data_IF_474729500013
#
_entry.id   IF_474729500013
#
_cell.length_a   1.000
_cell.length_b   1.000
_cell.length_c   1.000
_cell.angle_alpha   90.00
_cell.angle_beta   90.00
_cell.angle_gamma   90.00
#
_symmetry.space_group_name_H-M   'P 1'
#
loop_
_entity.id
_entity.type
_entity.pdbx_description
1 polymer ?
#
# COMPACT_ATOMS: atom_id res chain seq x y z
N UNK A 1 -26.09 -10.87 9.92
CA UNK A 1 -24.91 -11.11 8.48
C UNK A 1 -24.66 -9.59 8.13
N UNK A 2 -22.46 -10.14 8.07
CA UNK A 2 -22.40 -8.46 7.92
C UNK A 2 -22.78 -8.40 6.04
N UNK A 3 -23.06 -7.56 5.69
CA UNK A 3 -23.50 -7.15 4.33
C UNK A 3 -22.33 -7.56 3.28
N UNK A 4 -22.44 -8.93 2.08
CA UNK A 4 -21.13 -9.20 1.71
C UNK A 4 -20.78 -7.95 0.46
N UNK A 5 -21.93 -7.01 0.62
CA UNK A 5 -21.34 -5.54 -0.37
C UNK A 5 -21.44 -4.45 0.32
N UNK A 6 -20.49 -3.67 0.91
CA UNK A 6 -20.57 -2.95 1.09
C UNK A 6 -20.74 -1.72 0.64
N UNK A 7 -21.49 -0.55 1.51
CA UNK A 7 -22.81 0.06 0.38
C UNK A 7 -21.81 0.93 -0.71
N UNK A 8 -21.85 0.70 -1.47
CA UNK A 8 -21.56 1.49 -2.97
C UNK A 8 -21.14 3.50 -2.87
N UNK A 9 -21.72 3.90 -1.94
CA UNK A 9 -21.38 5.54 -1.51
C UNK A 9 -19.76 5.69 -0.50
N UNK A 10 -19.77 4.60 -0.15
CA UNK A 10 -18.86 4.81 1.15
C UNK A 10 -17.29 4.69 0.29
N UNK A 11 -16.65 5.45 1.28
CA UNK A 11 -15.18 6.53 0.53
C UNK A 11 -14.16 4.67 0.74
N UNK A 12 -13.66 5.08 -0.83
CA UNK A 12 -13.04 3.64 -0.74
C UNK A 12 -11.53 3.88 -0.30
N UNK A 13 -10.98 2.49 -0.12
CA UNK A 13 -9.68 2.36 0.09
C UNK A 13 -8.96 1.18 -1.17
N UNK A 14 -7.99 1.49 -1.73
CA UNK A 14 -7.29 0.54 -2.48
C UNK A 14 -6.50 -0.22 -1.57
N UNK A 15 -6.60 -1.44 -1.60
CA UNK A 15 -6.25 -2.65 -1.26
C UNK A 15 -4.64 -3.42 -1.78
N UNK A 16 -3.75 -3.44 -1.34
CA UNK A 16 -2.25 -4.17 -1.99
C UNK A 16 -1.95 -5.55 -0.86
N UNK A 17 -1.82 -6.84 -2.11
CA UNK A 17 -1.50 -7.90 -0.99
C UNK A 17 0.14 -8.35 -1.01
N UNK A 18 0.59 -8.77 0.03
CA UNK A 18 2.17 -9.02 0.20
C UNK A 18 2.63 -9.94 -1.31
N UNK A 19 4.00 -10.21 -1.62
CA UNK A 19 4.10 -10.95 -2.39
C UNK A 19 4.23 -12.65 -2.24
N UNK A 20 3.50 -13.04 -3.32
CA UNK A 20 3.30 -14.42 -3.06
C UNK A 20 1.77 -14.75 -2.54
N UNK A 21 0.77 -14.09 -3.10
CA UNK A 21 -0.88 -13.51 -2.49
C UNK A 21 -1.37 -13.32 -3.63
N UNK A 22 -2.59 -13.41 -3.35
CA UNK A 22 -3.60 -12.62 -4.07
C UNK A 22 -4.65 -11.40 -3.81
N UNK A 23 -5.81 -10.93 -4.37
CA UNK A 23 -6.95 -10.44 -3.73
C UNK A 23 -7.75 -10.99 -2.82
N UNK A 24 -8.09 -12.27 -3.23
CA UNK A 24 -9.10 -13.03 -2.68
C UNK A 24 -8.49 -13.27 -1.14
N UNK A 25 -7.07 -14.01 -1.37
CA UNK A 25 -6.61 -14.41 -0.16
C UNK A 25 -6.44 -13.24 0.96
N UNK A 26 -5.99 -12.46 0.49
CA UNK A 26 -5.35 -10.66 1.13
C UNK A 26 -6.69 -10.54 1.50
N UNK A 27 -8.02 -10.43 0.74
CA UNK A 27 -9.41 -9.98 1.97
C UNK A 27 -9.91 -10.93 3.02
N UNK A 28 -9.13 -12.30 2.98
CA UNK A 28 -9.96 -13.56 3.60
C UNK A 28 -8.77 -13.09 5.14
N UNK A 29 -7.50 -13.13 4.55
CA UNK A 29 -7.19 -12.03 5.63
C UNK A 29 -7.14 -10.91 6.46
N UNK A 30 -7.74 -9.80 5.85
CA UNK A 30 -8.02 -8.48 6.26
C UNK A 30 -9.87 -8.94 6.86
N UNK A 31 -10.11 -9.72 6.82
CA UNK A 31 -11.48 -10.71 7.01
C UNK A 31 -12.10 -9.84 8.78
N UNK A 32 -10.85 -8.99 9.51
CA UNK A 32 -11.42 -8.45 10.97
C UNK A 32 -11.94 -6.58 10.60
N UNK A 33 -11.54 -6.52 9.71
CA UNK A 33 -11.44 -5.06 8.74
C UNK A 33 -13.05 -4.94 7.87
N UNK A 34 -13.07 -6.32 7.69
CA UNK A 34 -14.55 -6.42 6.88
C UNK A 34 -15.92 -6.21 7.52
N UNK A 35 -15.74 -6.25 8.88
CA UNK A 35 -16.54 -6.19 9.99
C UNK A 35 -16.65 -5.13 10.85
N UNK A 36 -18.02 -4.56 11.53
CA UNK A 36 -17.84 -3.41 12.16
C UNK A 36 -17.59 -1.79 12.41
N UNK A 37 -16.87 -1.37 12.96
CA UNK A 37 -16.84 0.22 12.64
C UNK A 37 -16.17 0.51 10.79
N UNK A 38 -14.87 -0.23 10.65
CA UNK A 38 -14.17 0.29 9.66
C UNK A 38 -15.13 -0.11 9.11
N UNK A 39 -15.68 -1.20 8.73
CA UNK A 39 -16.52 -1.34 7.21
C UNK A 39 -17.90 -0.89 6.96
N UNK A 40 -18.11 0.01 7.99
CA UNK A 40 -19.24 1.04 7.97
C UNK A 40 -18.94 2.18 7.48
N UNK A 41 -17.92 2.14 7.42
CA UNK A 41 -17.26 3.67 7.17
C UNK A 41 -16.34 3.26 5.34
N UNK A 42 -15.89 2.65 5.33
CA UNK A 42 -15.10 2.33 4.16
C UNK A 42 -15.13 1.11 3.28
N UNK A 43 -15.10 0.95 1.92
CA UNK A 43 -15.29 -0.04 0.77
C UNK A 43 -13.71 -0.07 0.41
N UNK A 44 -13.38 -1.53 0.83
CA UNK A 44 -12.27 -1.54 0.56
C UNK A 44 -12.25 -2.70 -0.32
N UNK A 45 -11.22 -2.37 -1.83
CA UNK A 45 -10.85 -2.90 -2.71
C UNK A 45 -9.61 -3.40 -3.58
N UNK A 46 -9.69 -4.81 -3.27
CA UNK A 46 -8.39 -5.91 -3.33
C UNK A 46 -8.44 -6.15 -4.59
N UNK A 47 -6.76 -5.55 -5.28
CA UNK A 47 -6.19 -5.52 -6.08
C UNK A 47 -4.63 -6.86 -6.31
N UNK A 48 -5.07 -7.59 -7.80
CA UNK A 48 -4.48 -8.49 -7.77
C UNK A 48 -3.06 -7.93 -8.43
N UNK A 49 -1.76 -8.65 -7.95
CA UNK A 49 -0.47 -7.64 -8.72
C UNK A 49 -0.17 -8.15 -9.85
N UNK A 50 0.42 -7.78 -10.79
CA UNK A 50 0.70 -7.72 -12.16
C UNK A 50 1.29 -9.12 -12.83
N UNK A 51 1.99 -9.87 -11.70
CA UNK A 51 3.34 -10.74 -12.06
C UNK A 51 3.26 -12.05 -10.91
N UNK A 52 2.90 -13.07 -12.08
CA UNK A 52 2.64 -14.41 -11.41
C UNK A 52 4.08 -14.97 -10.40
N UNK A 53 3.89 -15.56 -9.62
CA UNK A 53 4.78 -16.10 -8.75
C UNK A 53 4.35 -17.58 -7.91
N UNK A 54 5.37 -18.33 -7.33
CA UNK A 54 4.38 -19.51 -6.48
C UNK A 54 3.89 -18.89 -5.19
N UNK A 55 3.08 -19.06 -4.33
CA UNK A 55 2.55 -19.01 -3.01
C UNK A 55 3.65 -18.63 -2.47
N UNK A 56 3.22 -17.82 -1.25
CA UNK A 56 4.55 -17.82 -0.09
C UNK A 56 4.34 -18.88 0.88
N UNK A 57 5.85 -19.20 1.20
CA UNK A 57 5.63 -20.76 2.58
C UNK A 57 4.62 -20.49 3.61
N UNK A 58 4.19 -19.26 3.83
CA UNK A 58 3.28 -19.09 4.76
C UNK A 58 1.62 -19.27 4.23
N UNK A 59 1.79 -18.58 3.40
CA UNK A 59 0.62 -18.91 2.63
C UNK A 59 -0.16 -20.34 2.18
N UNK A 60 0.74 -20.92 1.63
CA UNK A 60 0.58 -22.00 0.94
C UNK A 60 -0.07 -23.24 1.87
N UNK A 61 0.35 -23.34 3.19
CA UNK A 61 -0.36 -24.05 4.22
C UNK A 61 -1.96 -24.33 4.72
N UNK A 62 -1.90 -22.92 4.09
CA UNK A 62 -3.59 -22.60 4.61
C UNK A 62 -4.34 -22.41 3.32
N UNK A 63 -3.59 -21.35 2.71
CA UNK A 63 -4.85 -20.93 1.31
C UNK A 63 -3.65 -21.43 -0.31
N UNK A 64 -3.25 -23.07 -0.07
CA UNK A 64 -2.61 -23.08 -1.35
C UNK A 64 -3.24 -23.35 -2.90
N UNK A 65 -4.60 -23.59 -2.06
CA UNK A 65 -5.72 -23.87 -3.11
C UNK A 65 -6.18 -22.81 -3.96
N UNK A 66 -6.16 -21.79 -3.47
CA UNK A 66 -6.54 -20.23 -3.99
C UNK A 66 -5.95 -20.10 -4.70
N UNK A 67 -4.55 -20.63 -5.41
CA UNK A 67 -4.19 -20.18 -6.63
C UNK A 67 -5.07 -19.60 -7.67
N UNK A 68 -4.03 -18.74 -8.74
CA UNK A 68 -2.95 -18.22 -8.90
C UNK A 68 -2.20 -17.04 -7.92
N UNK A 69 -1.05 -17.07 -7.83
CA UNK A 69 -0.56 -16.46 -6.48
C UNK A 69 0.46 -15.51 -7.53
N UNK A 70 0.40 -14.16 -7.04
CA UNK A 70 1.10 -12.92 -8.10
C UNK A 70 2.30 -12.05 -6.50
N UNK A 71 2.98 -11.43 -7.19
CA UNK A 71 3.68 -10.39 -6.38
C UNK A 71 4.00 -8.79 -7.52
N UNK A 72 4.40 -7.75 -6.44
CA UNK A 72 4.62 -7.11 -7.35
C UNK A 72 5.79 -6.47 -7.42
N UNK A 73 6.58 -6.63 -6.92
CA UNK A 73 8.45 -6.96 -7.62
C UNK A 73 9.01 -7.67 -7.20
N UNK A 74 10.41 -7.99 -7.98
CA UNK A 74 11.55 -8.80 -7.83
C UNK A 74 11.70 -9.23 -6.42
N UNK A 75 12.23 -10.31 -6.08
CA UNK A 75 12.94 -10.31 -4.37
C UNK A 75 14.01 -11.74 -4.32
N UNK A 76 13.89 -12.29 -5.76
CA UNK A 76 14.58 -13.81 -5.80
C UNK A 76 14.97 -13.56 -7.35
N UNK A 77 16.37 -13.64 -7.92
CA UNK A 77 17.03 -13.41 -8.94
C UNK A 77 16.79 -14.07 -10.09
N UNK A 78 15.43 -15.52 -9.73
CA UNK A 78 14.87 -16.49 -10.53
C UNK A 78 13.73 -15.56 -11.22
N UNK A 79 13.27 -14.14 -10.34
CA UNK A 79 11.86 -13.52 -10.95
C UNK A 79 12.45 -13.16 -12.32
N UNK A 80 11.23 -13.23 -13.54
CA UNK A 80 12.05 -12.72 -14.31
C UNK A 80 11.98 -10.74 -14.51
N UNK A 81 13.35 -10.78 -15.32
CA UNK A 81 13.36 -9.10 -15.67
C UNK A 81 12.21 -8.78 -16.36
N UNK A 82 12.06 -7.48 -15.56
CA UNK A 82 11.08 -6.54 -16.59
C UNK A 82 11.95 -5.37 -16.67
N UNK A 83 11.64 -4.08 -17.26
CA UNK A 83 11.67 -2.90 -17.48
C UNK A 83 11.37 -2.00 -16.28
N UNK A 84 12.07 -1.40 -15.97
CA UNK A 84 11.62 -0.74 -14.86
C UNK A 84 10.15 0.41 -15.16
N UNK A 85 10.05 0.67 -16.69
CA UNK A 85 8.78 1.71 -16.66
C UNK A 85 7.95 0.50 -17.35
N UNK A 86 8.17 -0.69 -17.44
CA UNK A 86 7.01 -1.62 -18.00
C UNK A 86 6.44 -1.91 -17.01
N UNK A 87 7.28 -2.34 -15.95
CA UNK A 87 7.03 -2.87 -14.41
C UNK A 87 5.73 -2.02 -13.91
N UNK A 88 6.43 -0.61 -13.36
CA UNK A 88 5.74 0.29 -12.74
C UNK A 88 4.36 0.59 -13.86
N UNK A 89 4.37 0.32 -14.95
CA UNK A 89 3.39 0.80 -16.14
C UNK A 89 2.41 -0.60 -15.85
N UNK A 90 2.75 -1.97 -15.61
CA UNK A 90 1.86 -2.80 -15.31
C UNK A 90 1.25 -3.24 -13.56
N UNK A 91 1.88 -2.26 -13.02
CA UNK A 91 1.22 -2.41 -11.80
C UNK A 91 -0.02 -1.32 -11.44
N UNK A 92 0.68 -0.03 -11.94
CA UNK A 92 -0.15 0.96 -11.97
C UNK A 92 -1.46 0.72 -12.99
N UNK A 93 -1.87 -0.22 -13.92
CA UNK A 93 -2.36 -0.88 -14.65
C UNK A 93 -3.40 -1.65 -14.47
N UNK A 94 -2.80 -2.46 -13.28
CA UNK A 94 -3.26 -3.79 -12.35
C UNK A 94 -4.43 -2.64 -11.30
N UNK A 95 -4.10 -1.75 -10.67
CA UNK A 95 -4.73 -0.76 -9.81
C UNK A 95 -6.13 -0.22 -10.04
N UNK A 96 -5.75 0.41 -11.53
CA UNK A 96 -6.71 0.78 -12.40
C UNK A 96 -7.86 -0.13 -12.80
N UNK A 97 -7.38 -1.60 -13.27
CA UNK A 97 -8.36 -2.33 -13.18
C UNK A 97 -9.13 -2.88 -12.38
N UNK A 98 -8.74 -2.89 -11.17
CA UNK A 98 -9.61 -3.25 -9.99
C UNK A 98 -10.36 -1.87 -9.64
N UNK A 99 -9.84 -1.10 -9.61
CA UNK A 99 -10.43 0.50 -9.11
C UNK A 99 -11.78 0.86 -10.66
N UNK A 100 -11.34 0.67 -11.59
CA UNK A 100 -13.00 0.29 -12.56
C UNK A 100 -13.57 -0.83 -12.54
N UNK A 101 -13.40 -1.85 -12.02
CA UNK A 101 -14.26 -2.86 -11.89
C UNK A 101 -15.22 -2.55 -10.49
N UNK A 102 -14.63 -1.75 -9.62
CA UNK A 102 -15.47 -1.57 -8.39
C UNK A 102 -16.42 -0.78 -8.89
N UNK A 103 -18.00 -0.88 -8.55
CA UNK A 103 -18.92 -0.10 -8.87
C UNK A 103 -19.17 0.81 -7.38
N UNK A 104 -18.45 0.92 -6.56
CA UNK A 104 -18.20 1.87 -5.85
C UNK A 104 -18.71 3.85 -6.25
N UNK A 105 -19.44 4.76 -5.84
CA UNK A 105 -19.44 5.72 -6.25
C UNK A 105 -18.54 6.68 -4.94
N UNK A 106 -18.36 6.29 -3.69
CA UNK A 106 -17.48 7.48 -2.68
C UNK A 106 -16.19 7.28 -3.40
N UNK A 107 -15.40 8.74 -2.65
CA UNK A 107 -13.95 8.82 -3.21
C UNK A 107 -12.95 8.18 -2.96
N UNK A 108 -12.19 7.55 -3.31
CA UNK A 108 -10.77 7.54 -3.06
C UNK A 108 -9.97 7.73 -2.53
N UNK A 109 -9.85 7.71 -1.08
CA UNK A 109 -9.81 8.43 0.12
C UNK A 109 -8.21 7.90 0.52
N UNK A 110 -7.77 6.86 0.25
CA UNK A 110 -7.05 5.93 0.98
C UNK A 110 -6.43 4.77 0.35
N UNK A 111 -5.04 3.79 0.91
CA UNK A 111 -3.90 3.18 0.18
C UNK A 111 -3.97 2.41 1.62
N UNK A 112 -3.98 0.66 1.53
CA UNK A 112 -3.65 -0.07 2.72
C UNK A 112 -3.17 -1.58 1.48
N UNK A 113 -1.74 -1.16 2.53
CA UNK A 113 -0.80 -2.35 1.64
C UNK A 113 -0.29 -3.24 3.10
N UNK A 114 -0.06 -4.54 2.49
CA UNK A 114 0.72 -5.36 3.03
C UNK A 114 2.41 -6.04 3.13
N UNK A 115 3.42 -5.59 3.78
CA UNK A 115 4.31 -5.99 3.18
C UNK A 115 4.95 -5.76 1.78
N UNK A 116 5.17 -6.53 0.72
CA UNK A 116 5.37 -5.69 -0.64
C UNK A 116 3.77 -5.02 -1.02
N UNK A 117 3.16 -5.03 -0.90
CA UNK A 117 2.54 -4.45 -1.15
C UNK A 117 2.26 -2.86 -0.47
N UNK A 118 2.66 -3.12 0.67
CA UNK A 118 3.08 -1.86 1.81
C UNK A 118 3.74 -0.77 0.74
N UNK A 119 4.48 -1.47 0.49
CA UNK A 119 6.06 -0.86 -0.30
C UNK A 119 5.22 -0.39 -1.32
N UNK A 120 4.39 -0.75 -1.94
CA UNK A 120 3.89 -0.06 -3.08
C UNK A 120 2.75 1.09 -2.69
N UNK A 121 1.99 0.84 -1.81
CA UNK A 121 0.88 1.80 -1.21
C UNK A 121 1.76 2.77 -0.87
N UNK A 122 3.03 2.93 -0.25
CA UNK A 122 3.62 4.02 0.50
C UNK A 122 4.40 4.97 -0.95
N UNK A 123 4.62 4.10 -2.11
CA UNK A 123 5.39 4.83 -3.49
C UNK A 123 4.42 5.29 -4.66
N UNK A 124 2.88 4.97 -3.83
CA UNK A 124 1.78 5.60 -4.69
C UNK A 124 1.56 7.12 -3.97
N UNK A 125 1.35 6.92 -3.16
CA UNK A 125 1.58 8.58 -2.16
C UNK A 125 2.64 9.17 -2.45
N UNK A 126 3.91 8.59 -2.79
CA UNK A 126 4.90 9.50 -3.35
C UNK A 126 4.82 9.91 -4.45
N UNK A 127 4.29 8.89 -5.40
CA UNK A 127 4.42 9.28 -7.08
C UNK A 127 2.86 10.18 -7.23
N UNK A 128 2.53 10.57 -5.90
CA UNK A 128 0.94 11.63 -6.31
C UNK A 128 1.76 12.87 -5.87
N UNK A 129 2.39 13.18 -4.92
CA UNK A 129 2.90 14.06 -4.49
C UNK A 129 4.18 14.61 -5.67
N UNK A 130 4.65 13.55 -6.22
CA UNK A 130 5.61 14.19 -7.46
C UNK A 130 4.69 14.61 -8.75
N UNK A 131 3.63 14.10 -8.88
CA UNK A 131 3.01 14.74 -10.13
C UNK A 131 2.19 16.20 -9.63
N UNK A 132 1.38 15.95 -8.36
CA UNK A 132 0.98 17.49 -8.06
C UNK A 132 2.07 18.07 -7.68
N UNK A 133 3.46 18.22 -7.44
CA UNK A 133 4.49 18.94 -7.37
C UNK A 133 4.64 19.61 -8.37
N UNK A 134 5.20 18.66 -9.38
CA UNK A 134 5.31 19.03 -11.34
C UNK A 134 4.34 19.78 -11.53
N UNK A 135 2.63 19.52 -12.07
CA UNK A 135 1.53 20.08 -12.34
C UNK A 135 1.18 21.74 -11.32
N UNK A 136 2.20 21.92 -10.17
CA UNK A 136 1.81 22.74 -9.41
C UNK A 136 0.03 22.92 -8.91
N UNK A 137 -0.13 21.61 -8.80
CA UNK A 137 -1.60 21.17 -8.20
C UNK A 137 -1.76 20.49 -7.59
N UNK A 138 -2.20 20.61 -6.35
CA UNK A 138 -2.67 19.32 -5.00
C UNK A 138 -3.48 18.56 -5.45
N UNK A 139 -4.38 18.96 -6.52
CA UNK A 139 -5.73 18.25 -6.63
C UNK A 139 -5.23 17.51 -7.69
N UNK A 140 -4.00 17.03 -8.56
CA UNK A 140 -3.64 16.50 -9.71
C UNK A 140 -3.73 14.92 -9.39
N UNK A 141 -4.70 14.46 -9.74
CA UNK A 141 -4.70 12.71 -9.56
C UNK A 141 -3.41 12.27 -10.40
N UNK A 142 -3.52 10.68 -9.97
CA UNK A 142 -2.53 10.03 -10.94
C UNK A 142 -2.15 9.58 -11.88
N UNK A 143 -1.94 10.29 -13.03
CA UNK A 143 -2.02 10.24 -14.49
C UNK A 143 -3.47 9.21 -14.72
N UNK A 144 -2.37 7.78 -14.55
CA UNK A 144 -3.11 6.36 -14.80
C UNK A 144 -4.21 5.77 -14.06
N UNK A 145 -4.04 6.05 -13.14
CA UNK A 145 -5.11 5.89 -12.15
C UNK A 145 -6.38 6.48 -12.18
N UNK A 146 -6.49 7.84 -12.77
CA UNK A 146 -7.49 8.57 -13.00
C UNK A 146 -7.53 10.04 -12.20
N UNK A 147 -7.81 11.04 -12.89
CA UNK A 147 -7.73 12.18 -12.37
C UNK A 147 -8.85 12.86 -11.06
N UNK A 148 -9.50 11.42 -10.62
CA UNK A 148 -10.24 11.83 -9.44
C UNK A 148 -9.96 10.60 -8.04
N UNK A 149 -8.98 9.78 -8.28
CA UNK A 149 -8.06 9.28 -7.53
C UNK A 149 -7.13 10.28 -6.89
N UNK A 150 -7.54 10.28 -5.32
CA UNK A 150 -6.80 10.99 -4.65
C UNK A 150 -6.33 10.84 -2.94
N UNK A 151 -5.35 10.24 -3.16
CA UNK A 151 -5.55 9.14 -1.73
C UNK A 151 -4.93 9.90 -0.47
N UNK A 152 -6.06 10.51 0.31
CA UNK A 152 -5.36 11.35 1.40
C UNK A 152 -4.84 10.92 2.38
N UNK A 153 -4.34 9.43 2.84
CA UNK A 153 -3.75 8.34 3.88
C UNK A 153 -3.31 7.39 3.24
N UNK A 154 -2.64 6.74 3.64
CA UNK A 154 -1.78 5.54 3.50
C UNK A 154 -1.93 4.45 4.88
N UNK A 155 -2.08 3.16 4.69
CA UNK A 155 -2.58 2.28 6.06
C UNK A 155 -1.17 1.35 5.46
N UNK A 156 -0.01 1.24 6.48
CA UNK A 156 1.33 0.42 5.98
C UNK A 156 1.61 -0.72 6.65
N UNK A 157 0.91 -1.83 6.06
CA UNK A 157 1.20 -2.66 6.81
C UNK A 157 2.93 -3.89 7.17
N UNK A 158 3.25 -3.55 7.88
CA UNK A 158 4.42 -4.64 7.75
C UNK A 158 5.54 -3.86 6.32
N UNK A 159 5.30 -2.89 6.04
CA UNK A 159 6.48 -2.28 4.81
C UNK A 159 7.31 -2.14 4.92
N UNK A 160 8.15 -1.85 3.58
CA UNK A 160 9.66 -1.71 3.95
C UNK A 160 10.14 -1.13 3.14
N UNK A 161 11.28 -0.15 3.64
CA UNK A 161 11.95 0.72 2.61
C UNK A 161 12.68 -0.14 1.68
N UNK A 162 12.70 0.68 0.37
CA UNK A 162 13.12 2.07 -0.09
C UNK A 162 11.56 2.04 -0.68
N UNK A 163 11.33 3.40 -1.11
CA UNK A 163 10.18 3.58 -2.12
C UNK A 163 10.75 3.01 -3.20
N UNK A 164 9.70 3.17 -4.51
CA UNK A 164 9.67 2.65 -5.84
C UNK A 164 9.17 3.82 -6.32
N UNK A 165 10.26 4.04 -7.46
CA UNK A 165 9.64 4.97 -8.39
C UNK A 165 8.57 3.77 -9.94
N UNK A 166 7.45 4.65 -9.75
CA UNK A 166 6.12 4.24 -10.00
C UNK A 166 5.90 4.98 -11.34
N UNK A 167 6.76 5.91 -11.92
CA UNK A 167 6.20 6.82 -12.98
C UNK A 167 6.59 5.78 -14.49
N UNK A 168 5.43 5.08 -15.05
CA UNK A 168 5.88 4.92 -16.53
C UNK A 168 6.52 5.39 -17.25
N UNK A 169 5.88 6.71 -17.63
CA UNK A 169 6.36 8.19 -18.70
C UNK A 169 7.77 8.52 -18.50
N UNK A 170 8.25 8.77 -17.38
CA UNK A 170 9.78 9.18 -17.53
C UNK A 170 9.54 11.15 -17.12
N UNK A 171 8.32 11.31 -17.04
CA UNK A 171 8.02 12.47 -17.43
C UNK A 171 7.84 13.62 -16.08
N UNK A 172 7.89 12.79 -15.12
CA UNK A 172 8.46 13.40 -13.55
C UNK A 172 9.82 13.62 -13.71
N UNK A 173 11.44 12.80 -14.41
CA UNK A 173 12.12 13.05 -14.66
C UNK A 173 12.80 12.02 -13.75
N UNK A 174 14.16 12.13 -13.61
CA UNK A 174 14.89 10.92 -13.10
C UNK A 174 14.43 10.81 -11.72
N UNK A 175 14.53 9.68 -11.82
CA UNK A 175 14.43 8.90 -10.22
C UNK A 175 15.20 9.01 -9.39
N UNK A 176 14.82 10.24 -8.09
CA UNK A 176 15.39 10.68 -6.94
C UNK A 176 16.30 9.14 -6.68
N UNK A 177 17.80 9.99 -6.08
CA UNK A 177 18.61 9.08 -5.31
C UNK A 177 17.19 8.70 -3.98
N UNK A 178 17.55 7.82 -3.37
CA UNK A 178 17.36 6.98 -1.85
C UNK A 178 15.86 6.41 -2.53
N UNK A 179 15.18 6.60 -3.84
CA UNK A 179 14.13 5.59 -4.12
C UNK A 179 14.93 4.79 -5.88
N UNK A 180 14.23 3.36 -5.20
CA UNK A 180 14.43 2.43 -5.93
C UNK A 180 13.59 2.44 -7.52
N UNK A 181 14.58 2.02 -8.51
CA UNK A 181 13.42 1.55 -9.68
C UNK A 181 12.76 -0.27 -9.73
N UNK A 182 11.65 0.42 -10.26
CA UNK A 182 10.26 -0.63 -9.91
C UNK A 182 11.30 -2.38 -10.82
N UNK A 183 12.12 -2.45 -11.49
CA UNK A 183 13.11 -3.59 -11.77
C UNK A 183 14.24 -4.00 -11.30
N UNK A 184 14.55 -3.36 -9.27
CA UNK A 184 15.24 -3.26 -8.52
C UNK A 184 15.01 -4.81 -7.98
N UNK A 185 15.81 -5.70 -7.32
CA UNK A 185 15.52 -6.52 -6.17
C UNK A 185 15.27 -5.76 -5.14
N UNK A 186 13.73 -6.07 -4.48
CA UNK A 186 12.74 -5.62 -3.45
C UNK A 186 13.49 -5.16 -2.04
N UNK A 187 14.82 -6.10 -1.92
CA UNK A 187 15.06 -6.24 -0.37
C UNK A 187 17.02 -6.15 -0.77
N UNK A 188 17.80 -5.61 -1.83
CA UNK A 188 19.04 -5.06 -2.23
C UNK A 188 19.16 -4.22 -2.46
N UNK A 189 18.34 -3.04 -1.61
CA UNK A 189 18.56 -2.02 -1.52
C UNK A 189 19.53 -1.89 -0.43
N UNK A 190 20.44 -0.64 -0.28
CA UNK A 190 21.83 -0.87 0.39
C UNK A 190 22.03 1.13 0.72
N UNK A 191 21.36 2.53 -0.84
CA UNK A 191 21.51 3.58 -0.60
C UNK A 191 20.30 4.43 0.41
N UNK A 192 20.59 4.26 1.74
CA UNK A 192 19.44 4.55 2.91
C UNK A 192 19.58 6.10 2.87
N UNK A 193 18.76 7.09 2.91
CA UNK A 193 18.64 8.29 3.10
C UNK A 193 19.79 8.66 4.84
N UNK A 194 19.77 9.60 4.81
CA UNK A 194 20.70 9.90 6.11
C UNK A 194 19.61 11.07 7.47
N UNK A 195 18.08 11.17 6.10
CA UNK A 195 16.93 12.02 7.17
C UNK A 195 15.90 11.40 6.42
N UNK A 196 14.93 12.21 6.93
CA UNK A 196 13.56 12.31 6.49
C UNK A 196 13.61 13.70 5.90
N UNK A 197 14.38 14.43 5.29
CA UNK A 197 14.35 15.86 4.47
C UNK A 197 14.80 15.48 3.10
N UNK A 198 13.92 15.45 2.07
CA UNK A 198 14.08 15.57 0.75
C UNK A 198 13.41 14.81 0.08
N UNK A 199 12.82 15.03 -1.70
CA UNK A 199 12.34 14.68 -2.47
C UNK A 199 12.30 13.00 -2.36
N UNK A 200 12.63 12.31 -1.30
CA UNK A 200 12.50 11.12 -0.62
C UNK A 200 11.44 10.85 -0.21
N UNK A 201 10.80 12.18 0.99
CA UNK A 201 9.84 11.63 1.89
C UNK A 201 8.59 12.27 1.62
N UNK A 202 7.99 11.47 2.14
CA UNK A 202 6.06 11.30 1.91
C UNK A 202 5.77 12.21 3.01
N UNK A 203 4.80 13.67 2.41
CA UNK A 203 3.90 14.09 3.38
C UNK A 203 2.40 14.15 3.42
N UNK A 204 2.37 13.13 2.90
CA UNK A 204 0.61 12.50 3.18
C UNK A 204 0.84 11.51 4.11
N UNK A 205 -0.69 11.64 5.34
CA UNK A 205 -0.40 10.85 5.94
C UNK A 205 -1.00 9.64 5.93
N UNK A 206 0.19 9.05 7.29
CA UNK A 206 0.05 7.49 6.82
C UNK A 206 -0.33 6.77 8.68
N UNK A 207 -0.45 5.64 8.86
CA UNK A 207 -0.65 5.05 9.72
C UNK A 207 0.30 3.91 9.30
N UNK A 208 1.33 3.19 10.07
CA UNK A 208 2.11 2.03 9.92
C UNK A 208 1.90 1.51 10.77
N UNK A 209 1.84 -0.18 10.88
CA UNK A 209 1.68 -1.14 11.57
C UNK A 209 2.43 -2.18 11.90
N UNK A 210 3.36 -1.97 12.77
CA UNK A 210 4.47 -3.44 12.70
C UNK A 210 3.83 -4.19 13.76
N UNK A 211 4.36 -5.71 13.55
CA UNK A 211 4.40 -6.37 14.72
C UNK A 211 6.21 -6.45 15.15
N UNK A 212 5.98 -6.53 16.70
CA UNK A 212 6.96 -6.65 17.63
C UNK A 212 8.01 -7.83 17.17
N UNK A 213 7.70 -8.74 16.62
CA UNK A 213 8.21 -10.22 16.15
C UNK A 213 8.64 -10.62 14.87
N UNK A 214 8.12 -9.15 13.70
CA UNK A 214 8.79 -9.42 12.19
C UNK A 214 10.15 -9.77 12.51
N UNK A 215 10.62 -10.54 11.60
CA UNK A 215 11.83 -10.05 11.12
C UNK A 215 12.15 -9.42 10.18
N UNK A 216 11.49 -8.48 9.61
CA UNK A 216 11.49 -7.52 8.81
C UNK A 216 11.66 -5.91 9.64
N UNK A 217 11.41 -6.07 10.86
CA UNK A 217 11.09 -5.01 11.59
C UNK A 217 11.90 -3.34 11.25
N UNK A 218 13.18 -3.92 10.92
CA UNK A 218 14.73 -2.54 11.20
C UNK A 218 14.15 -2.18 9.64
N UNK A 219 13.51 -2.43 8.54
CA UNK A 219 13.18 -2.13 7.53
C UNK A 219 11.96 -1.70 7.32
N UNK A 220 11.27 -1.81 8.09
CA UNK A 220 9.52 -1.17 8.67
C UNK A 220 10.06 0.16 9.51
N UNK A 221 10.52 -0.03 10.87
CA UNK A 221 11.43 1.42 11.10
C UNK A 221 12.05 2.29 10.18
N UNK A 222 13.06 1.63 9.28
CA UNK A 222 13.68 2.95 8.18
C UNK A 222 12.05 3.51 7.01
N UNK A 223 11.12 2.91 6.95
CA UNK A 223 10.05 3.27 6.72
C UNK A 223 9.65 4.40 6.98
N UNK A 224 9.28 4.16 7.82
CA UNK A 224 8.42 5.04 8.99
C UNK A 224 9.37 6.60 9.28
N UNK A 225 10.95 6.12 9.91
CA UNK A 225 11.52 7.87 9.96
C UNK A 225 12.48 8.12 8.95
N UNK A 226 12.46 7.27 7.76
CA UNK A 226 13.30 7.65 6.70
C UNK A 226 12.76 8.87 5.58
N UNK A 227 11.23 7.82 5.37
CA UNK A 227 10.63 8.03 4.22
C UNK A 227 9.27 8.78 4.75
N UNK A 228 9.29 9.07 5.72
CA UNK A 228 7.82 9.92 6.10
C UNK A 228 8.55 11.46 6.99
N UNK A 229 7.95 12.47 6.25
CA UNK A 229 8.24 13.45 7.07
C UNK A 229 7.25 13.71 8.11
N UNK A 230 8.28 14.36 9.19
CA UNK A 230 7.78 14.85 10.56
C UNK A 230 6.35 14.87 10.60
N UNK A 231 5.61 14.32 12.10
CA UNK A 231 4.35 14.59 12.03
C UNK A 231 3.54 14.12 10.97
N UNK A 232 3.82 13.57 10.13
CA UNK A 232 2.66 12.55 9.15
C UNK A 232 2.95 11.27 9.03
N UNK A 233 3.51 10.76 9.71
CA UNK A 233 3.50 9.46 10.17
C UNK A 233 3.24 8.84 11.54
N UNK A 234 2.19 8.19 11.66
CA UNK A 234 1.81 7.39 12.85
C UNK A 234 2.11 6.05 12.72
N UNK A 235 1.81 5.43 14.30
CA UNK A 235 3.16 3.91 14.40
C UNK A 235 1.90 3.25 15.41
N UNK A 236 1.26 2.17 15.12
CA UNK A 236 1.29 1.24 15.51
C UNK A 236 1.52 -0.30 15.92
N UNK A 237 2.03 -0.86 17.18
CA UNK A 237 2.83 -1.65 17.25
C UNK A 237 1.75 -2.86 18.41
N UNK A 238 2.05 -3.96 17.58
CA UNK A 238 1.27 -5.21 18.22
C UNK A 238 2.30 -6.42 18.40
N UNK A 239 2.17 -7.50 19.73
CA UNK A 239 2.81 -8.65 19.88
C UNK A 239 2.35 -9.78 18.56
N UNK A 240 2.70 -9.67 17.59
CA UNK A 240 2.70 -9.85 16.07
C UNK A 240 3.85 -10.08 15.32
N UNK A 241 4.32 -11.16 14.71
CA UNK A 241 4.81 -11.85 13.26
C UNK A 241 4.79 -10.97 11.88
N UNK A 242 5.35 -11.58 10.91
CA UNK A 242 5.10 -11.19 9.66
C UNK A 242 3.58 -11.51 9.11
N UNK A 243 2.62 -10.88 9.63
CA UNK A 243 1.04 -10.62 9.45
C UNK A 243 0.31 -9.96 9.60
N UNK A 244 -1.28 -10.21 9.20
CA UNK A 244 -2.42 -8.68 9.78
C UNK A 244 -2.84 -9.34 10.68
N UNK A 245 -2.66 -8.52 11.97
CA UNK A 245 -3.43 -8.36 13.13
C UNK A 245 -5.02 -9.25 13.03
N UNK A 246 -5.18 -10.17 13.62
CA UNK A 246 -7.04 -11.17 14.00
C UNK A 246 -6.85 -10.83 15.11
N UNK A 247 -6.60 -10.54 16.52
CA UNK A 247 -6.95 -10.43 17.90
C UNK A 247 -7.51 -9.10 17.88
N UNK A 248 -8.49 -9.10 18.63
CA UNK A 248 -9.70 -7.90 18.71
C UNK A 248 -8.85 -6.68 19.13
N UNK A 249 -8.09 -6.88 20.28
CA UNK A 249 -7.43 -5.34 20.95
C UNK A 249 -6.76 -4.91 19.48
N UNK A 250 -5.93 -5.48 19.03
CA UNK A 250 -4.74 -5.13 17.94
C UNK A 250 -5.37 -4.98 16.68
N UNK A 251 -6.50 -5.33 15.87
CA UNK A 251 -7.38 -5.16 15.13
C UNK A 251 -8.24 -3.25 15.39
N UNK A 252 -8.75 -3.47 16.91
CA UNK A 252 -9.17 -2.01 17.36
C UNK A 252 -8.20 -0.97 17.23
N UNK A 253 -7.05 -1.37 17.54
CA UNK A 253 -5.55 -0.02 17.78
C UNK A 253 -5.62 0.08 16.16
N UNK A 254 -5.43 -0.63 15.36
CA UNK A 254 -5.58 -0.07 13.89
C UNK A 254 -6.73 0.79 13.52
N UNK A 255 -8.14 -0.09 13.78
CA UNK A 255 -9.31 0.85 13.20
C UNK A 255 -9.15 2.01 13.71
N UNK A 256 -8.66 2.59 15.29
CA UNK A 256 -8.72 4.01 15.97
C UNK A 256 -7.80 4.33 14.80
N UNK A 257 -6.86 4.16 14.95
CA UNK A 257 -5.92 5.08 13.97
C UNK A 257 -6.07 5.45 12.90
N UNK A 258 -6.82 4.03 11.94
CA UNK A 258 -7.00 4.53 10.83
C UNK A 258 -8.05 5.99 10.84
N UNK A 259 -9.28 5.76 11.59
CA UNK A 259 -10.70 6.69 12.27
C UNK A 259 -9.79 7.77 12.32
N UNK A 260 -8.64 8.13 12.63
CA UNK A 260 -8.50 9.58 12.88
C UNK A 260 -7.60 9.77 11.98
N UNK A 261 -7.15 9.33 11.43
CA UNK A 261 -6.12 10.13 10.08
C UNK A 261 -7.52 9.78 9.05
N UNK A 262 -8.90 9.58 8.82
CA UNK A 262 -10.10 9.47 7.96
C UNK A 262 -10.83 11.17 8.78
N UNK A 263 -10.88 11.24 9.79
CA UNK A 263 -11.22 12.55 10.33
C UNK A 263 -10.19 13.40 9.97
N UNK A 264 -8.73 13.42 10.28
CA UNK A 264 -7.85 14.54 9.98
C UNK A 264 -7.40 15.02 8.78
N UNK A 265 -8.18 14.10 7.56
CA UNK A 265 -7.81 14.27 6.14
C UNK A 265 -9.07 14.36 5.01
N UNK A 266 -10.54 15.13 6.39
CA UNK A 266 -11.54 15.47 6.25
C UNK A 266 -12.25 14.13 5.35
N UNK A 267 -11.67 12.86 5.25
CA UNK A 267 -12.67 11.87 4.70
C UNK A 267 -13.76 11.29 5.76
N UNK A 268 -13.72 11.71 6.80
CA UNK A 268 -14.95 10.98 7.88
C UNK A 268 -14.96 12.14 8.71
N UNK A 269 -16.39 12.65 9.01
CA UNK A 269 -17.68 13.66 9.90
C UNK A 269 -18.20 12.80 10.61
N UNK A 270 -18.16 12.75 11.96
CA UNK A 270 -19.27 12.07 13.13
C UNK A 270 -20.39 11.84 12.93
#
# INVERSE_FOLDING_TARGET
MASTNPPLHLARILCLHGGGVNATVFRLQCRRFLTGTFASHFRLVFVDAPFPCPAHPAIERVYGDYGPFYRWLRWQDHHEEVDASEAAGMILSQCKTAMDSDPGTGDWVGVLGFSQGAKIAASLLWLQERVAEKEDDLSAGLPVLGPDVHFRFGVIMAGSAPLVNLDPTGELGSTPRHIAAADSLSMSFADWPGSNEGEHAIKTPTLHVHGLQDPGLDRHNKLISLYCKEETARLVEWDGDHRIPIKTPDVDMVVSGVLELARETGCWQD
#
